data_IF_526306425266
#
_entry.id   IF_526306425266
#
_cell.length_a   1.000
_cell.length_b   1.000
_cell.length_c   1.000
_cell.angle_alpha   90.00
_cell.angle_beta   90.00
_cell.angle_gamma   90.00
#
_symmetry.space_group_name_H-M   'P 1'
#
loop_
_entity.id
_entity.type
_entity.pdbx_description
1 polymer ?
#
# COMPACT_ATOMS: atom_id res chain seq x y z
N UNK A 1 19.86 -5.49 19.39
CA UNK A 1 18.68 -5.37 19.22
C UNK A 1 18.08 -6.17 18.21
N UNK A 2 17.79 -6.90 18.55
CA UNK A 2 17.24 -8.20 17.50
C UNK A 2 15.79 -7.46 17.20
N UNK A 3 15.60 -7.52 15.48
CA UNK A 3 14.25 -7.12 15.77
C UNK A 3 12.99 -7.97 15.92
N UNK A 4 12.18 -7.65 16.07
CA UNK A 4 10.93 -8.79 17.33
C UNK A 4 10.84 -9.62 15.25
N UNK A 5 10.83 -10.77 16.02
CA UNK A 5 10.05 -11.58 14.53
C UNK A 5 8.50 -11.45 14.56
N UNK A 6 7.99 -10.57 15.12
CA UNK A 6 6.68 -10.70 14.92
C UNK A 6 5.60 -9.69 14.90
N UNK A 7 6.15 -8.43 15.03
CA UNK A 7 6.05 -7.13 14.23
C UNK A 7 5.68 -7.43 12.69
N UNK A 8 4.53 -6.54 12.28
CA UNK A 8 3.49 -6.25 11.36
C UNK A 8 3.81 -5.03 11.32
N UNK A 9 4.65 -4.73 10.10
CA UNK A 9 4.16 -3.05 9.57
C UNK A 9 3.22 -2.89 8.39
N UNK A 10 1.99 -2.12 8.67
CA UNK A 10 0.99 -1.93 7.83
C UNK A 10 0.88 -0.79 7.68
N UNK A 11 1.01 -0.19 6.29
CA UNK A 11 0.57 1.04 5.53
C UNK A 11 -0.08 1.78 4.38
N UNK A 12 -0.68 2.37 4.53
CA UNK A 12 -1.76 2.59 3.87
C UNK A 12 -1.85 4.00 3.25
N UNK A 13 -2.04 4.14 2.22
CA UNK A 13 -2.07 5.51 1.40
C UNK A 13 -3.60 6.13 0.83
N UNK A 14 -4.12 7.49 1.30
CA UNK A 14 -5.03 8.20 1.11
C UNK A 14 -5.23 9.02 -0.06
N UNK A 15 -5.99 9.50 -0.30
CA UNK A 15 -6.54 10.53 -1.23
C UNK A 15 -6.21 12.04 0.27
N UNK A 16 -5.84 13.18 -0.17
CA UNK A 16 -6.17 14.05 0.99
C UNK A 16 -7.85 14.54 1.25
N UNK A 17 -8.72 14.46 0.60
CA UNK A 17 -10.30 14.50 0.74
C UNK A 17 -10.36 13.46 1.68
N UNK A 18 -10.10 12.06 1.52
CA UNK A 18 -10.54 10.87 2.52
C UNK A 18 -9.77 11.07 3.93
N UNK A 19 -8.93 12.19 3.64
CA UNK A 19 -8.17 12.29 5.02
C UNK A 19 -8.70 13.72 6.23
N UNK A 20 -9.92 13.47 6.74
CA UNK A 20 -10.77 14.65 7.61
C UNK A 20 -10.84 14.36 8.80
N UNK A 21 -10.80 15.32 9.51
CA UNK A 21 -10.79 15.01 11.30
C UNK A 21 -12.01 13.83 11.25
N UNK A 22 -13.03 14.41 10.56
CA UNK A 22 -14.11 13.53 10.80
C UNK A 22 -13.82 11.84 10.72
N UNK A 23 -13.27 11.59 9.54
CA UNK A 23 -13.04 10.45 9.02
C UNK A 23 -11.79 9.64 10.20
N UNK A 24 -10.97 10.43 10.47
CA UNK A 24 -9.95 9.98 11.52
C UNK A 24 -10.41 9.76 12.55
N UNK A 25 -11.17 10.60 13.31
CA UNK A 25 -11.48 10.70 14.63
C UNK A 25 -12.50 9.47 14.82
N UNK A 26 -13.56 9.04 13.65
CA UNK A 26 -14.89 8.18 13.64
C UNK A 26 -14.15 6.73 13.77
N UNK A 27 -12.83 6.59 12.92
CA UNK A 27 -12.27 5.49 12.80
C UNK A 27 -11.00 5.21 13.92
N UNK A 28 -10.16 6.33 14.87
CA UNK A 28 -9.49 6.32 15.71
C UNK A 28 -8.92 4.99 16.68
N UNK A 29 -10.68 5.11 17.88
CA UNK A 29 -11.03 3.40 18.15
C UNK A 29 -10.44 2.72 17.62
N UNK A 30 -11.25 2.42 16.42
CA UNK A 30 -10.80 1.36 15.23
C UNK A 30 -9.29 0.23 15.43
N UNK A 31 -8.77 1.79 15.29
CA UNK A 31 -6.99 1.30 14.29
C UNK A 31 -6.25 1.14 16.01
N UNK A 32 -7.29 1.56 17.42
CA UNK A 32 -6.43 1.28 18.70
C UNK A 32 -5.94 -0.45 19.06
N UNK A 33 -5.72 -1.24 18.72
CA UNK A 33 -5.41 -2.55 19.12
C UNK A 33 -5.03 -2.96 20.04
N UNK A 34 -3.91 -1.77 21.12
CA UNK A 34 -3.02 -1.34 22.14
C UNK A 34 -3.70 -0.79 23.26
N UNK A 35 -3.74 -0.34 24.39
CA UNK A 35 -3.90 0.30 25.26
C UNK A 35 -2.88 1.63 25.39
N UNK A 36 -3.19 3.16 24.42
CA UNK A 36 -2.42 3.72 24.23
C UNK A 36 -2.06 4.74 25.19
N UNK A 37 -0.77 4.62 25.54
CA UNK A 37 -0.25 6.04 26.81
C UNK A 37 0.44 6.79 26.27
N UNK A 38 0.70 7.45 25.32
CA UNK A 38 1.40 8.14 24.77
C UNK A 38 1.56 9.01 23.11
N UNK A 39 1.42 10.13 22.88
CA UNK A 39 1.24 10.74 21.55
C UNK A 39 2.61 11.63 21.25
N UNK A 40 2.87 11.56 19.92
CA UNK A 40 3.86 11.96 19.53
C UNK A 40 3.55 12.78 18.37
N UNK A 41 3.79 13.94 18.66
CA UNK A 41 3.85 14.98 17.49
C UNK A 41 5.05 15.48 17.05
N UNK A 42 5.55 14.44 15.99
CA UNK A 42 6.53 14.41 15.12
C UNK A 42 7.43 15.57 14.23
N UNK A 43 6.20 16.75 13.90
CA UNK A 43 6.22 17.86 13.85
C UNK A 43 6.84 18.81 14.25
N UNK A 44 6.66 18.77 15.77
CA UNK A 44 7.22 19.76 17.08
C UNK A 44 8.38 19.05 17.91
N UNK A 45 8.60 17.54 17.68
CA UNK A 45 9.33 16.94 18.19
C UNK A 45 9.23 16.57 20.13
N UNK A 46 7.40 16.94 19.76
CA UNK A 46 6.81 16.84 21.51
C UNK A 46 6.52 15.33 21.26
N UNK A 47 6.49 14.73 22.80
CA UNK A 47 5.87 13.86 23.64
C UNK A 47 4.92 13.99 24.64
N UNK A 48 3.48 13.99 24.73
CA UNK A 48 2.54 14.02 25.34
C UNK A 48 1.74 12.83 25.59
N UNK A 49 1.57 12.54 27.31
CA UNK A 49 0.47 11.32 27.45
C UNK A 49 -0.66 11.40 26.86
N UNK A 50 -1.19 10.17 26.50
CA UNK A 50 -2.14 10.11 26.00
C UNK A 50 -3.71 10.09 26.61
N UNK A 51 -4.71 10.94 26.34
CA UNK A 51 -5.94 11.51 27.15
C UNK A 51 -6.76 11.40 26.19
N UNK A 52 -7.69 10.50 25.78
CA UNK A 52 -8.77 10.43 25.36
C UNK A 52 -9.63 12.06 24.77
N UNK A 53 -9.69 12.26 26.01
CA UNK A 53 -10.67 13.30 26.02
C UNK A 53 -9.52 14.50 25.49
N UNK A 54 -8.40 14.93 25.06
CA UNK A 54 -7.89 15.76 24.79
C UNK A 54 -7.41 15.55 23.52
N UNK A 55 -7.53 13.87 22.99
CA UNK A 55 -6.65 13.76 22.21
C UNK A 55 -7.31 14.03 20.90
N UNK A 56 -8.62 14.32 20.68
CA UNK A 56 -9.24 15.33 19.07
C UNK A 56 -9.03 16.69 19.16
N UNK A 57 -8.35 17.26 20.35
CA UNK A 57 -7.96 18.80 20.04
C UNK A 57 -6.44 18.81 19.42
N UNK A 58 -5.52 17.52 19.95
CA UNK A 58 -4.26 17.54 19.77
C UNK A 58 -4.41 17.22 17.84
N UNK A 59 -5.26 16.19 17.84
CA UNK A 59 -5.08 15.98 16.07
C UNK A 59 -5.93 16.94 15.24
N UNK A 60 -6.78 17.80 16.07
CA UNK A 60 -7.20 18.93 15.03
C UNK A 60 -6.53 19.93 15.21
N UNK A 61 -5.18 20.31 15.73
CA UNK A 61 -4.52 21.29 15.90
C UNK A 61 -3.36 20.85 14.85
N UNK A 62 -2.65 19.91 15.01
CA UNK A 62 -1.90 19.10 13.94
C UNK A 62 -2.26 19.92 12.35
N UNK A 63 -3.84 18.69 12.19
CA UNK A 63 -4.35 18.76 10.87
C UNK A 63 -4.51 20.09 10.13
N UNK A 64 -4.53 21.56 11.55
CA UNK A 64 -4.42 22.47 10.26
C UNK A 64 -2.97 23.02 9.50
N UNK A 65 -2.08 21.94 9.71
CA UNK A 65 -0.50 22.32 9.03
C UNK A 65 -0.76 21.67 7.36
N UNK A 66 -0.10 22.07 6.69
CA UNK A 66 -0.16 21.40 5.21
C UNK A 66 0.73 20.05 5.45
N UNK A 67 1.59 20.26 5.62
CA UNK A 67 2.17 18.75 6.40
C UNK A 67 2.11 18.28 8.18
N UNK A 68 2.24 16.87 8.28
CA UNK A 68 2.63 16.67 9.69
C UNK A 68 2.48 15.38 9.91
N UNK A 69 3.29 14.63 11.17
CA UNK A 69 2.90 13.51 11.42
C UNK A 69 2.60 13.13 12.79
N UNK A 70 1.81 12.70 13.29
CA UNK A 70 1.24 12.56 14.54
C UNK A 70 1.36 10.95 14.84
N UNK A 71 1.34 10.70 15.88
CA UNK A 71 1.60 9.34 16.22
C UNK A 71 1.23 9.11 17.24
N UNK A 72 0.79 7.57 17.84
CA UNK A 72 -0.22 7.47 18.89
C UNK A 72 0.57 5.96 19.45
N UNK A 73 0.88 5.55 21.08
CA UNK A 73 1.79 4.38 21.17
C UNK A 73 1.30 4.14 21.88
N UNK A 74 1.97 2.69 22.29
CA UNK A 74 2.00 2.08 24.07
C UNK A 74 3.43 2.84 24.30
N UNK A 75 3.44 2.17 25.67
CA UNK A 75 4.74 2.90 26.55
C UNK A 75 6.14 1.78 26.51
N UNK A 76 5.36 0.47 26.45
CA UNK A 76 6.15 -0.64 25.82
C UNK A 76 7.01 -0.78 24.62
N UNK A 77 8.63 0.10 24.79
CA UNK A 77 9.69 0.13 23.43
C UNK A 77 8.35 0.70 22.37
N UNK A 78 7.40 1.46 22.39
CA UNK A 78 6.24 1.64 20.91
C UNK A 78 6.62 0.54 19.58
N UNK A 79 6.16 -0.83 20.51
CA UNK A 79 5.78 -2.03 19.64
C UNK A 79 4.74 -1.71 19.47
N UNK A 80 4.03 -1.13 19.82
CA UNK A 80 2.50 -0.54 18.81
C UNK A 80 2.14 0.62 19.02
N UNK A 81 1.68 1.06 17.21
CA UNK A 81 1.67 2.38 17.16
C UNK A 81 0.55 2.57 15.95
N UNK A 82 0.06 3.67 16.49
CA UNK A 82 -0.85 4.14 14.96
C UNK A 82 -0.35 5.58 14.49
N UNK A 83 0.21 6.01 13.24
CA UNK A 83 1.03 7.01 12.77
C UNK A 83 -0.17 7.45 11.43
N UNK A 84 -0.29 8.70 11.66
CA UNK A 84 -1.31 9.54 10.82
C UNK A 84 -0.37 10.83 10.39
N UNK A 85 0.09 10.68 9.12
CA UNK A 85 1.02 11.22 8.13
C UNK A 85 -0.02 12.38 7.01
N UNK A 86 0.27 13.64 6.79
CA UNK A 86 0.14 14.23 5.81
C UNK A 86 1.52 14.73 5.04
N UNK A 87 1.30 14.53 3.90
CA UNK A 87 2.60 14.65 3.31
C UNK A 87 2.27 15.84 2.33
N UNK A 88 3.28 15.90 0.94
CA UNK A 88 2.98 16.43 -0.36
C UNK A 88 1.71 16.08 -0.93
N UNK A 89 1.88 14.83 -1.80
CA UNK A 89 0.64 14.44 -2.37
C UNK A 89 -0.62 13.55 -1.80
N UNK A 90 -0.26 13.00 -1.12
CA UNK A 90 -0.79 11.67 0.06
C UNK A 90 -1.09 11.98 1.89
N UNK A 91 -1.75 11.31 2.22
CA UNK A 91 -2.07 11.00 3.05
C UNK A 91 -1.86 9.87 3.33
N UNK A 92 -1.07 9.49 4.79
CA UNK A 92 -0.81 8.03 4.89
C UNK A 92 -1.64 7.72 6.62
N UNK A 93 -2.06 6.64 6.76
CA UNK A 93 -1.90 5.92 7.85
C UNK A 93 -0.50 4.93 7.78
N UNK A 94 0.02 4.58 8.85
CA UNK A 94 0.88 3.81 9.03
C UNK A 94 0.52 3.08 10.53
N UNK A 95 0.56 1.20 10.75
CA UNK A 95 0.39 0.43 11.39
C UNK A 95 1.29 -0.08 12.23
N UNK A 96 1.70 -0.45 13.24
CA UNK A 96 2.69 -1.48 13.93
C UNK A 96 2.01 -1.88 15.00
N UNK A 97 2.09 -3.30 14.91
CA UNK A 97 1.74 -3.74 16.14
C UNK A 97 2.36 -5.36 16.03
N UNK A 98 2.42 -5.80 17.37
CA UNK A 98 3.05 -6.74 17.49
C UNK A 98 1.81 -8.51 17.78
N UNK A 99 2.46 -9.34 16.87
CA UNK A 99 1.30 -10.15 16.21
C UNK A 99 1.33 -11.42 17.59
N UNK A 100 2.13 -11.35 18.55
CA UNK A 100 2.18 -12.49 19.86
C UNK A 100 0.77 -12.07 20.28
N UNK A 101 -0.09 -11.46 20.15
CA UNK A 101 -0.98 -11.58 21.07
C UNK A 101 -2.83 -11.18 19.94
N UNK A 102 -2.39 -11.06 18.80
CA UNK A 102 -3.55 -11.04 17.72
C UNK A 102 -3.27 -11.90 16.61
N UNK A 103 -4.51 -12.45 16.06
CA UNK A 103 -4.64 -13.58 15.09
C UNK A 103 -4.67 -12.91 13.73
N UNK A 104 -4.10 -13.45 13.14
CA UNK A 104 -3.35 -12.76 12.06
C UNK A 104 -4.88 -11.87 10.89
N UNK A 105 -5.61 -13.14 11.17
CA UNK A 105 -7.06 -13.38 10.15
C UNK A 105 -8.09 -11.92 10.89
N UNK A 106 -7.67 -11.41 11.77
CA UNK A 106 -8.88 -10.88 12.41
C UNK A 106 -8.26 -9.16 12.04
N UNK A 107 -6.85 -9.17 11.92
CA UNK A 107 -6.18 -7.98 11.52
C UNK A 107 -6.81 -7.59 10.34
N UNK A 108 -6.48 -8.72 9.37
CA UNK A 108 -6.72 -8.95 7.82
C UNK A 108 -8.25 -8.03 7.64
N UNK A 109 -9.01 -8.63 8.40
CA UNK A 109 -10.58 -8.18 8.26
C UNK A 109 -10.89 -6.28 8.66
N UNK A 110 -10.46 -6.32 9.90
CA UNK A 110 -10.00 -4.91 9.96
C UNK A 110 -9.76 -4.22 9.00
N UNK A 111 -8.46 -4.28 8.78
CA UNK A 111 -7.86 -3.56 7.90
C UNK A 111 -8.56 -3.74 6.28
N UNK A 112 -9.14 -4.41 5.79
CA UNK A 112 -9.92 -4.57 4.92
C UNK A 112 -10.99 -3.62 4.82
N UNK A 113 -11.87 -3.42 5.97
CA UNK A 113 -13.06 -2.56 6.31
C UNK A 113 -12.18 -0.91 6.36
N UNK A 114 -10.89 -0.99 6.96
CA UNK A 114 -10.18 0.45 7.12
C UNK A 114 -10.01 0.82 5.95
N UNK A 115 -9.23 0.08 4.55
CA UNK A 115 -9.04 0.52 3.60
C UNK A 115 -10.26 0.79 3.02
N UNK A 116 -11.21 -0.21 2.43
CA UNK A 116 -12.50 0.74 1.90
C UNK A 116 -13.07 1.55 2.36
N UNK A 117 -13.68 1.78 3.76
CA UNK A 117 -14.05 2.99 4.37
C UNK A 117 -13.33 4.24 3.97
N UNK A 118 -11.66 4.02 3.89
CA UNK A 118 -11.45 5.27 3.67
C UNK A 118 -11.21 6.00 1.87
N UNK A 119 -11.18 4.70 1.21
CA UNK A 119 -10.86 5.00 -0.22
C UNK A 119 -9.50 4.96 -0.15
N UNK A 120 -8.45 4.39 0.06
CA UNK A 120 -7.75 4.03 0.00
C UNK A 120 -7.30 4.22 -1.25
N UNK A 121 -5.99 4.49 -1.70
CA UNK A 121 -5.42 4.60 -3.20
C UNK A 121 -4.67 3.04 -3.24
N UNK A 122 -3.97 3.03 -2.00
CA UNK A 122 -3.12 1.16 -1.56
C UNK A 122 -3.12 1.42 -0.56
N UNK A 123 -2.33 0.00 -0.08
CA UNK A 123 -2.01 -0.57 1.44
C UNK A 123 -0.78 -1.66 1.46
N UNK A 124 -0.03 -1.87 2.25
CA UNK A 124 0.55 -3.09 2.05
C UNK A 124 0.80 -3.32 3.82
N UNK A 125 0.95 -4.92 3.74
CA UNK A 125 0.87 -5.31 4.96
C UNK A 125 2.47 -6.33 4.89
N UNK A 126 3.14 -6.18 5.61
CA UNK A 126 4.87 -6.79 5.87
C UNK A 126 5.11 -7.32 7.23
N UNK A 127 5.95 -8.48 7.57
CA UNK A 127 6.52 -8.24 8.68
C UNK A 127 7.65 -6.95 8.48
N UNK A 128 8.24 -6.38 10.09
CA UNK A 128 8.88 -5.52 10.17
C UNK A 128 10.48 -5.39 9.89
N UNK A 129 10.62 -7.10 10.35
CA UNK A 129 12.02 -6.93 9.63
C UNK A 129 12.11 -7.38 8.61
N UNK A 130 11.23 -7.90 7.64
CA UNK A 130 11.28 -8.20 6.16
C UNK A 130 11.46 -6.63 5.50
N UNK A 131 10.28 -5.57 6.18
CA UNK A 131 10.48 -4.58 5.90
C UNK A 131 11.84 -3.49 5.91
N UNK A 132 12.29 -4.13 6.89
CA UNK A 132 13.33 -3.00 7.35
C UNK A 132 14.37 -4.01 6.75
N UNK A 133 15.04 -5.21 5.81
CA UNK A 133 15.81 -5.59 4.87
C UNK A 133 15.75 -5.45 3.42
N UNK A 134 14.37 -5.70 3.47
CA UNK A 134 13.89 -5.50 2.04
C UNK A 134 14.46 -3.72 1.76
N UNK A 135 14.71 -2.80 2.39
CA UNK A 135 14.38 -1.45 2.49
C UNK A 135 16.08 -0.38 2.80
N UNK A 136 16.61 -1.61 3.66
CA UNK A 136 17.82 -1.01 4.24
C UNK A 136 19.37 -0.86 2.55
N UNK A 137 19.20 0.00 2.88
CA UNK A 137 20.59 0.50 1.59
C UNK A 137 21.79 0.32 2.32
N UNK A 138 22.05 0.03 3.38
CA UNK A 138 23.83 0.05 3.74
C UNK A 138 23.86 -1.63 4.09
N UNK A 139 25.31 -1.76 3.33
CA UNK A 139 25.81 -3.99 3.82
C UNK A 139 26.25 -3.42 5.09
N UNK A 140 26.61 -2.56 5.88
CA UNK A 140 27.32 -2.43 6.85
C UNK A 140 26.37 -3.11 8.04
N UNK A 141 24.59 -2.80 8.28
CA UNK A 141 23.65 -3.72 8.55
C UNK A 141 23.92 -4.59 8.66
N UNK A 142 24.14 -5.62 7.54
CA UNK A 142 23.64 -6.79 6.73
C UNK A 142 24.72 -7.42 7.71
N UNK A 143 25.62 -7.11 7.45
CA UNK A 143 27.19 -7.76 7.99
C UNK A 143 26.82 -7.78 9.51
N UNK A 144 26.51 -6.47 10.58
CA UNK A 144 26.57 -6.61 11.55
C UNK A 144 25.13 -7.54 12.07
N UNK A 145 24.49 -7.40 11.50
CA UNK A 145 23.10 -8.72 11.88
C UNK A 145 23.86 -10.02 11.77
N UNK A 146 25.27 -10.01 10.50
CA UNK A 146 25.30 -11.31 10.30
C UNK A 146 23.80 -11.82 9.13
N UNK A 147 23.31 -11.41 7.96
CA UNK A 147 22.67 -11.27 6.91
C UNK A 147 23.92 -11.75 6.28
N UNK A 148 23.33 -12.52 5.03
CA UNK A 148 24.00 -12.35 4.05
C UNK A 148 23.83 -11.86 2.76
N UNK A 149 24.41 -11.22 2.21
CA UNK A 149 24.73 -10.31 1.22
C UNK A 149 25.38 -11.13 -0.03
N UNK A 150 25.41 -12.43 -0.65
CA UNK A 150 25.65 -13.47 -1.46
C UNK A 150 25.10 -13.35 -2.09
N UNK A 151 23.42 -13.07 -2.30
CA UNK A 151 22.02 -12.81 -3.13
C UNK A 151 21.97 -11.42 -3.08
N UNK A 152 22.67 -10.56 -2.80
CA UNK A 152 22.51 -8.74 -2.56
C UNK A 152 23.09 -8.11 -3.62
N UNK A 153 22.60 -7.42 -4.44
CA UNK A 153 23.58 -6.65 -5.67
C UNK A 153 23.88 -5.34 -4.59
N UNK A 154 25.39 -5.04 -5.03
CA UNK A 154 25.81 -4.30 -4.26
C UNK A 154 26.59 -2.94 -5.24
N UNK A 155 25.99 -1.93 -5.18
CA UNK A 155 26.39 -0.93 -6.06
C UNK A 155 27.15 0.64 -5.42
N UNK A 156 27.93 1.36 -6.46
CA UNK A 156 28.17 2.76 -5.91
C UNK A 156 27.44 3.58 -5.61
N UNK A 157 27.57 4.08 -4.42
CA UNK A 157 26.36 5.46 -3.77
C UNK A 157 26.54 6.55 -5.31
N UNK A 158 25.68 6.87 -5.65
CA UNK A 158 25.48 8.33 -6.76
C UNK A 158 25.61 9.54 -5.96
N UNK A 159 25.39 9.35 -4.76
CA UNK A 159 25.89 10.78 -4.40
C UNK A 159 27.13 11.05 -3.20
N UNK A 160 27.50 9.36 -3.11
CA UNK A 160 28.59 9.73 -1.79
C UNK A 160 29.55 8.93 -2.61
N UNK A 161 30.60 9.22 -3.70
CA UNK A 161 31.38 8.47 -4.44
C UNK A 161 32.45 7.00 -3.32
N UNK A 162 32.41 7.49 -2.24
CA UNK A 162 33.41 6.57 -1.40
C UNK A 162 32.77 5.77 -0.56
N UNK A 163 31.37 5.27 -1.20
CA UNK A 163 30.05 4.53 -0.08
C UNK A 163 29.75 3.54 -0.89
N UNK A 164 29.06 2.84 -0.73
CA UNK A 164 28.69 1.83 -1.75
C UNK A 164 27.52 1.54 -0.94
N UNK A 165 26.11 1.02 -1.64
CA UNK A 165 25.03 0.80 -0.91
C UNK A 165 23.97 -0.50 -2.01
N UNK A 166 23.04 -1.16 -0.83
CA UNK A 166 22.38 -1.88 -1.70
C UNK A 166 21.65 -1.65 -2.67
N UNK A 167 21.63 -2.16 -4.09
CA UNK A 167 21.08 -1.89 -5.12
C UNK A 167 18.93 -2.18 -4.71
N UNK A 168 18.21 -1.60 -3.91
CA UNK A 168 17.13 -2.11 -3.75
C UNK A 168 16.03 -2.73 -4.64
N UNK A 169 16.33 -2.42 -6.36
CA UNK A 169 15.97 -3.42 -6.87
C UNK A 169 16.25 -4.76 -7.29
N UNK A 170 17.24 -5.42 -6.80
CA UNK A 170 17.33 -6.25 -6.56
C UNK A 170 16.99 -7.56 -5.55
N UNK A 171 16.70 -6.79 -4.41
CA UNK A 171 15.28 -7.07 -3.69
C UNK A 171 14.47 -7.36 -3.79
N UNK A 172 13.43 -8.64 -4.12
CA UNK A 172 11.71 -8.66 -4.11
C UNK A 172 11.04 -7.60 -3.16
N UNK A 173 10.72 -7.57 -2.12
CA UNK A 173 10.06 -6.87 -1.59
C UNK A 173 10.44 -5.68 -1.07
N UNK A 174 11.17 -4.39 -2.11
CA UNK A 174 11.63 -3.28 -1.75
C UNK A 174 10.65 -2.62 -2.44
N UNK A 175 10.13 -1.34 -1.90
CA UNK A 175 9.04 -0.65 -2.01
C UNK A 175 9.67 0.47 -2.80
N UNK A 176 9.54 0.58 -4.34
CA UNK A 176 9.01 1.68 -4.55
C UNK A 176 8.30 2.45 -4.59
N UNK A 177 9.08 4.10 -4.77
CA UNK A 177 8.00 5.15 -4.62
C UNK A 177 7.87 5.89 -5.66
N UNK A 178 6.64 6.47 -5.59
CA UNK A 178 6.24 7.54 -7.33
C UNK A 178 5.16 8.50 -6.22
N UNK A 179 5.24 9.94 -6.49
CA UNK A 179 4.45 10.47 -5.33
C UNK A 179 4.16 10.21 -4.32
N UNK A 180 5.16 9.72 -2.68
CA UNK A 180 4.67 8.67 -1.94
C UNK A 180 3.81 7.23 -2.13
N UNK A 181 3.28 7.21 -3.07
CA UNK A 181 2.75 5.73 -3.75
C UNK A 181 3.21 4.90 -3.63
N UNK A 182 3.41 3.56 -2.60
CA UNK A 182 4.35 2.67 -2.72
C UNK A 182 3.71 1.44 -3.95
N UNK A 183 5.08 1.05 -4.44
CA UNK A 183 4.81 -0.17 -5.50
C UNK A 183 5.80 -1.23 -4.73
N UNK A 184 5.02 -2.59 -4.53
CA UNK A 184 5.87 -3.27 -3.86
C UNK A 184 5.29 -5.02 -4.02
N UNK A 185 5.88 -5.81 -3.40
CA UNK A 185 5.14 -6.86 -3.60
C UNK A 185 5.63 -7.69 -1.96
N UNK A 186 4.54 -7.47 -1.34
CA UNK A 186 4.82 -7.62 0.14
C UNK A 186 4.09 -9.10 0.11
N UNK A 187 3.54 -9.46 1.43
CA UNK A 187 3.04 -10.45 2.29
C UNK A 187 1.90 -10.37 1.99
N UNK A 188 0.75 -9.10 2.09
CA UNK A 188 -0.08 -8.51 1.78
C UNK A 188 -0.56 -7.52 1.21
N UNK A 189 -1.04 -7.39 -0.03
CA UNK A 189 -1.38 -5.66 -0.44
C UNK A 189 -2.99 -5.28 -0.56
N UNK A 190 -3.75 -4.28 -0.54
CA UNK A 190 -4.43 -3.83 -0.78
C UNK A 190 -4.55 -2.59 -2.05
N UNK A 191 -5.12 -2.69 -3.86
CA UNK A 191 -5.40 -1.80 -4.57
C UNK A 191 -6.59 -1.36 -4.65
N UNK A 192 -7.16 -0.01 -4.08
CA UNK A 192 -7.83 0.56 -4.77
C UNK A 192 -8.50 1.17 -5.74
N UNK A 193 -9.55 1.71 -6.12
CA UNK A 193 -9.62 1.88 -7.22
C UNK A 193 -8.69 3.53 -7.74
N UNK A 194 -8.32 4.09 -7.57
CA UNK A 194 -7.14 5.31 -7.50
C UNK A 194 -5.60 4.63 -7.74
N UNK A 195 -5.56 3.59 -7.50
CA UNK A 195 -4.46 2.71 -7.48
C UNK A 195 -4.06 2.27 -9.11
N UNK A 196 -5.51 2.14 -9.80
CA UNK A 196 -5.11 1.46 -11.14
C UNK A 196 -5.17 2.73 -12.43
N UNK A 197 -5.03 4.12 -11.55
CA UNK A 197 -4.05 4.78 -13.01
C UNK A 197 -2.73 4.82 -13.04
N UNK A 198 -2.38 3.71 -12.21
CA UNK A 198 -1.12 3.77 -12.39
C UNK A 198 -0.29 2.41 -13.16
N UNK A 199 -1.61 1.49 -12.39
CA UNK A 199 -1.40 -0.23 -13.50
C UNK A 199 -2.26 -0.86 -13.71
N UNK A 200 -2.32 -1.71 -14.56
CA UNK A 200 -3.56 -2.21 -15.10
C UNK A 200 -4.18 -3.25 -14.06
N UNK A 201 -5.61 -3.20 -14.12
CA UNK A 201 -6.76 -4.10 -13.37
C UNK A 201 -6.74 -5.61 -13.82
N UNK A 202 -6.80 -5.62 -14.94
CA UNK A 202 -6.69 -6.86 -15.43
C UNK A 202 -5.42 -7.53 -15.50
N UNK A 203 -4.31 -6.86 -15.66
CA UNK A 203 -3.03 -7.01 -15.10
C UNK A 203 -2.56 -7.90 -14.07
N UNK A 204 -3.02 -7.30 -12.83
CA UNK A 204 -3.45 -7.86 -11.60
C UNK A 204 -4.46 -9.14 -11.34
N UNK A 205 -5.38 -8.46 -12.00
CA UNK A 205 -6.41 -10.08 -11.99
C UNK A 205 -5.99 -11.08 -12.90
N UNK A 206 -5.14 -10.72 -13.51
CA UNK A 206 -4.58 -12.01 -14.06
C UNK A 206 -3.77 -12.68 -13.71
N UNK A 207 -3.31 -12.19 -12.98
CA UNK A 207 -1.82 -13.27 -12.12
C UNK A 207 -2.23 -14.50 -10.88
N UNK A 208 -1.89 -15.53 -11.64
CA UNK A 208 -2.19 -16.44 -10.82
C UNK A 208 -1.07 -16.80 -9.71
N UNK A 209 -0.34 -16.39 -9.36
CA UNK A 209 0.49 -16.66 -8.13
C UNK A 209 0.26 -16.26 -6.64
N UNK A 210 -1.15 -15.34 -6.77
CA UNK A 210 -1.65 -15.22 -5.39
C UNK A 210 -1.70 -16.47 -4.67
N UNK A 211 -1.75 -16.73 -2.96
CA UNK A 211 -2.29 -17.22 -2.18
C UNK A 211 -3.37 -17.26 -2.01
N UNK A 212 -4.09 -16.04 -1.96
CA UNK A 212 -5.34 -15.57 -2.14
C UNK A 212 -5.73 -13.93 -3.01
N UNK A 213 -6.73 -13.86 -3.48
CA UNK A 213 -7.16 -12.89 -4.05
C UNK A 213 -8.51 -12.86 -3.93
N UNK A 214 -9.05 -11.67 -3.41
CA UNK A 214 -10.44 -10.98 -2.87
C UNK A 214 -10.68 -9.88 -3.54
N UNK A 215 -11.92 -9.40 -4.10
CA UNK A 215 -12.46 -8.16 -4.13
C UNK A 215 -13.16 -7.77 -2.99
N UNK A 216 -13.00 -7.26 -2.44
CA UNK A 216 -13.71 -6.40 -0.75
C UNK A 216 -15.04 -5.62 -0.85
N UNK A 217 -14.74 -4.38 -1.82
CA UNK A 217 -16.14 -3.48 -2.22
C UNK A 217 -15.65 -2.50 -3.40
N UNK A 218 -16.27 -2.34 -3.91
CA UNK A 218 -16.51 -1.24 -5.17
C UNK A 218 -15.02 -1.11 -5.84
N UNK A 219 -14.76 -2.07 -5.92
CA UNK A 219 -13.27 -2.30 -6.48
C UNK A 219 -12.11 -2.46 -6.13
N UNK A 220 -12.06 -2.17 -4.46
CA UNK A 220 -10.46 -2.59 -3.64
C UNK A 220 -10.31 -4.12 -3.80
N UNK A 221 -9.28 -4.57 -4.27
CA UNK A 221 -8.24 -5.67 -4.69
C UNK A 221 -7.51 -5.93 -3.22
N UNK A 222 -7.65 -7.06 -2.66
CA UNK A 222 -6.87 -7.48 -1.55
C UNK A 222 -6.72 -8.60 -2.14
N UNK A 223 -4.78 -8.87 -2.27
CA UNK A 223 -3.98 -10.11 -2.32
C UNK A 223 -2.98 -10.22 -1.40
N UNK A 224 -2.88 -11.41 -1.04
CA UNK A 224 -2.15 -12.11 -0.19
C UNK A 224 -0.77 -12.93 -1.07
N UNK A 225 0.53 -12.86 -0.95
CA UNK A 225 1.41 -13.80 -1.72
C UNK A 225 1.50 -15.19 -1.12
N UNK A 226 1.24 -14.76 -0.48
CA UNK A 226 1.58 -16.23 0.49
C UNK A 226 1.15 -16.06 1.75
N UNK A 227 0.44 -17.44 3.21
CA UNK A 227 0.05 -17.28 4.24
C UNK A 227 0.13 -16.51 4.84
N UNK A 228 1.39 -16.76 5.73
CA UNK A 228 1.77 -16.21 6.91
C UNK A 228 3.25 -14.85 6.47
N UNK A 229 2.72 -13.74 7.10
CA UNK A 229 3.78 -12.64 7.20
C UNK A 229 4.90 -12.97 7.88
N UNK A 230 5.25 -13.83 8.06
CA UNK A 230 6.85 -14.54 9.13
C UNK A 230 7.07 -15.47 8.24
N UNK A 231 7.13 -16.16 7.33
CA UNK A 231 7.24 -17.19 6.48
C UNK A 231 8.25 -16.72 5.41
N UNK A 232 8.68 -14.75 5.53
CA UNK A 232 9.27 -14.24 4.00
C UNK A 232 10.48 -14.92 3.87
N UNK A 233 11.43 -15.45 4.63
CA UNK A 233 12.67 -16.08 4.25
C UNK A 233 12.89 -17.25 3.46
N UNK A 234 11.56 -18.01 3.38
CA UNK A 234 11.62 -18.83 3.09
C UNK A 234 11.72 -19.00 1.40
N UNK A 235 12.80 -19.71 0.33
CA UNK A 235 13.52 -19.64 -0.66
C UNK A 235 11.66 -19.27 -1.54
N UNK A 236 10.71 -19.86 -1.70
CA UNK A 236 9.63 -20.28 -2.22
C UNK A 236 8.91 -18.92 -2.34
N UNK A 237 8.67 -18.29 -0.62
CA UNK A 237 7.80 -17.08 -0.94
C UNK A 237 8.64 -15.59 -1.84
N UNK A 238 10.24 -15.95 -1.00
CA UNK A 238 10.74 -15.39 -2.03
C UNK A 238 10.89 -15.24 -3.27
N UNK A 239 10.35 -16.25 -4.21
CA UNK A 239 10.27 -16.53 -5.43
C UNK A 239 8.39 -16.00 -5.89
N UNK A 240 7.98 -15.99 -4.87
CA UNK A 240 6.38 -15.40 -5.18
C UNK A 240 6.73 -13.90 -5.28
N UNK A 241 7.23 -13.27 -4.01
CA UNK A 241 7.65 -11.60 -4.04
C UNK A 241 8.29 -11.44 -5.72
N UNK A 242 9.67 -12.21 -6.14
CA UNK A 242 9.82 -11.52 -7.31
C UNK A 242 9.26 -12.10 -8.51
N UNK A 243 8.22 -13.06 -8.47
CA UNK A 243 7.44 -13.93 -9.90
C UNK A 243 6.52 -12.31 -10.19
N UNK A 244 5.78 -11.78 -8.74
CA UNK A 244 4.76 -10.41 -8.61
C UNK A 244 5.31 -9.28 -9.02
N UNK A 245 6.44 -9.25 -8.50
CA UNK A 245 7.27 -7.98 -8.91
C UNK A 245 7.84 -7.61 -9.96
N UNK A 246 8.32 -9.14 -10.96
CA UNK A 246 8.60 -8.68 -12.24
C UNK A 246 7.23 -8.65 -13.29
N UNK A 247 6.38 -9.66 -12.93
CA UNK A 247 4.79 -9.94 -13.66
C UNK A 247 4.64 -7.99 -13.54
N UNK A 248 4.42 -7.78 -12.68
CA UNK A 248 3.62 -6.82 -12.96
C UNK A 248 4.74 -4.93 -13.39
N UNK A 249 6.05 -5.41 -13.31
CA UNK A 249 6.90 -4.60 -13.96
C UNK A 249 6.88 -3.23 -12.93
N UNK A 250 7.04 -3.43 -11.67
CA UNK A 250 7.35 -2.44 -10.39
C UNK A 250 8.27 -1.58 -10.95
N UNK A 251 9.85 -1.65 -11.71
CA UNK A 251 10.55 -0.68 -11.47
C UNK A 251 10.57 -0.03 -12.42
N UNK A 252 10.08 -0.80 -13.77
CA UNK A 252 10.00 0.27 -15.00
C UNK A 252 8.57 1.27 -15.05
N UNK A 253 7.67 1.02 -14.12
CA UNK A 253 6.81 2.02 -13.64
C UNK A 253 7.03 3.18 -13.44
N UNK A 254 7.73 2.36 -12.09
CA UNK A 254 7.95 3.46 -11.11
C UNK A 254 8.96 4.65 -11.76
N UNK A 255 9.97 4.31 -12.47
CA UNK A 255 10.99 5.08 -13.17
C UNK A 255 10.13 5.92 -13.81
N UNK A 256 9.55 4.87 -15.39
CA UNK A 256 8.26 5.83 -16.07
C UNK A 256 7.84 7.25 -15.28
N UNK A 257 7.03 7.29 -14.82
CA UNK A 257 6.11 8.01 -13.32
C UNK A 257 7.53 8.98 -13.26
N UNK A 258 8.41 8.77 -12.61
CA UNK A 258 9.37 9.49 -12.32
C UNK A 258 9.82 10.59 -13.69
N UNK A 259 10.16 10.00 -14.98
CA UNK A 259 10.12 10.85 -15.48
C UNK A 259 9.25 11.53 -16.11
N UNK A 260 8.08 10.80 -16.49
CA UNK A 260 7.11 11.63 -17.28
C UNK A 260 6.92 12.33 -15.95
N UNK A 261 6.57 12.83 -14.74
CA UNK A 261 5.77 13.66 -13.67
C UNK A 261 4.19 13.64 -13.85
N UNK A 262 3.57 12.77 -14.38
CA UNK A 262 2.35 13.25 -14.46
C UNK A 262 1.50 11.51 -13.84
N UNK A 263 0.28 12.17 -13.10
CA UNK A 263 -0.57 11.14 -12.91
C UNK A 263 -2.06 11.54 -13.03
N UNK A 264 -2.63 10.50 -14.54
CA UNK A 264 -3.43 10.79 -14.84
C UNK A 264 -4.89 11.72 -13.85
N UNK A 265 -4.99 12.71 -13.41
CA UNK A 265 -5.96 13.19 -12.56
C UNK A 265 -7.59 13.03 -12.83
N UNK A 266 -8.39 12.72 -11.56
CA UNK A 266 -9.43 11.49 -11.49
C UNK A 266 -11.11 12.53 -11.69
N UNK A 267 -10.94 13.72 -12.63
CA UNK A 267 -12.41 13.89 -13.21
C UNK A 267 -12.31 13.30 -14.15
N UNK A 268 -11.49 12.69 -15.37
CA UNK A 268 -11.45 12.29 -16.49
C UNK A 268 -11.12 10.83 -16.70
N UNK A 269 -11.60 9.74 -15.80
CA UNK A 269 -10.57 8.24 -15.35
C UNK A 269 -10.81 7.97 -17.13
N UNK A 270 -8.91 6.96 -17.16
CA UNK A 270 -8.78 6.09 -18.47
C UNK A 270 -9.63 4.98 -17.72
N UNK A 271 -10.15 4.31 -16.50
CA UNK A 271 -10.94 3.09 -16.49
C UNK A 271 -11.65 3.67 -15.22
N UNK A 272 -13.26 3.27 -15.22
CA UNK A 272 -14.16 3.55 -14.78
C UNK A 272 -14.70 2.44 -14.13
N UNK A 273 -15.27 2.29 -12.74
CA UNK A 273 -15.93 1.23 -12.01
C UNK A 273 -17.49 1.32 -11.65
N UNK A 274 -18.10 0.37 -12.03
CA UNK A 274 -19.52 0.52 -11.14
C UNK A 274 -19.60 -0.57 -11.02
N UNK A 275 -20.67 -0.77 -9.80
CA UNK A 275 -21.26 -1.89 -9.02
C UNK A 275 -22.60 -1.61 -8.86
N UNK A 276 -23.37 -1.18 -10.39
CA UNK A 276 -25.09 -1.32 -10.13
C UNK A 276 -24.90 -1.41 -11.11
N UNK A 277 -26.35 -1.69 -11.76
CA UNK A 277 -26.87 -2.32 -12.99
C UNK A 277 -25.76 -3.09 -13.74
N UNK A 278 -25.18 -4.13 -13.20
CA UNK A 278 -24.58 -5.25 -13.58
C UNK A 278 -25.81 -6.46 -13.94
N UNK A 279 -26.17 -6.83 -14.95
CA UNK A 279 -26.40 -7.15 -16.61
C UNK A 279 -26.36 -9.21 -16.39
N UNK A 280 -25.04 -9.04 -16.30
CA UNK A 280 -24.49 -10.45 -16.52
C UNK A 280 -24.12 -11.55 -15.41
N UNK A 281 -24.25 -10.86 -14.08
CA UNK A 281 -24.50 -11.76 -13.02
C UNK A 281 -23.18 -11.19 -12.37
N UNK A 282 -22.19 -9.89 -12.76
CA UNK A 282 -21.15 -9.98 -12.40
C UNK A 282 -21.51 -9.33 -10.94
N UNK A 283 -20.31 -9.17 -10.02
CA UNK A 283 -20.24 -8.27 -8.70
C UNK A 283 -19.98 -6.81 -8.84
N UNK A 284 -19.10 -6.63 -10.14
CA UNK A 284 -18.43 -5.05 -10.51
C UNK A 284 -17.98 -5.44 -12.18
N UNK A 285 -18.45 -4.11 -12.60
CA UNK A 285 -17.88 -3.74 -14.01
C UNK A 285 -17.07 -2.98 -13.94
N UNK A 286 -15.85 -2.78 -14.92
CA UNK A 286 -15.16 -1.98 -15.08
C UNK A 286 -14.83 -2.19 -16.51
N UNK A 287 -15.11 -1.01 -16.78
CA UNK A 287 -14.75 0.30 -18.32
C UNK A 287 -13.57 0.41 -18.17
N UNK A 288 -12.82 0.49 -19.38
CA UNK A 288 -11.67 0.51 -20.18
C UNK A 288 -11.33 1.54 -20.69
N UNK A 289 -11.33 3.10 -21.31
CA UNK A 289 -11.26 3.94 -22.27
C UNK A 289 -9.73 3.77 -23.11
N UNK A 290 -10.12 3.95 -24.10
CA UNK A 290 -9.35 4.09 -25.45
C UNK A 290 -9.05 5.03 -26.66
N UNK A 291 -8.14 5.15 -27.21
CA UNK A 291 -8.47 6.26 -28.05
C UNK A 291 -8.11 4.93 -29.23
N UNK A 292 -7.93 5.61 -30.96
CA UNK A 292 -7.75 4.59 -32.22
C UNK A 292 -6.60 3.99 -32.16
N UNK A 293 -5.90 4.30 -31.61
CA UNK A 293 -4.16 3.56 -31.44
C UNK A 293 -4.16 2.76 -30.20
N UNK A 294 -5.48 2.41 -29.61
CA UNK A 294 -5.51 1.39 -28.75
C UNK A 294 -4.70 1.90 -27.17
N UNK A 295 -4.51 3.33 -27.08
CA UNK A 295 -3.58 3.44 -25.90
C UNK A 295 -4.83 4.44 -24.82
N UNK A 296 -4.75 3.54 -23.18
CA UNK A 296 -5.39 3.98 -22.23
C UNK A 296 -5.28 5.24 -22.23
N UNK A 297 -6.62 5.90 -22.35
CA UNK A 297 -7.18 7.39 -22.44
C UNK A 297 -7.90 8.12 -21.41
N UNK A 298 -7.77 9.38 -20.88
CA UNK A 298 -9.12 10.08 -20.31
C UNK A 298 -10.28 9.79 -20.87
N UNK A 299 -11.42 9.66 -20.79
CA UNK A 299 -12.59 9.00 -20.84
C UNK A 299 -13.36 10.48 -21.71
N UNK A 300 -12.92 11.43 -22.14
CA UNK A 300 -13.10 12.33 -22.79
C UNK A 300 -12.37 12.17 -24.15
N UNK A 301 -11.04 11.50 -23.96
CA UNK A 301 -10.59 11.66 -25.08
C UNK A 301 -10.62 10.10 -25.82
N UNK A 302 -11.50 9.47 -25.21
CA UNK A 302 -11.58 7.46 -25.70
C UNK A 302 -12.71 7.84 -27.14
N UNK A 303 -12.28 6.87 -27.95
CA UNK A 303 -12.59 6.57 -29.20
C UNK A 303 -13.22 5.06 -29.04
N UNK A 304 -13.28 4.51 -27.86
CA UNK A 304 -13.57 2.81 -27.59
C UNK A 304 -13.18 2.81 -26.10
N UNK A 305 -14.74 2.08 -25.71
CA UNK A 305 -14.92 1.58 -24.27
C UNK A 305 -14.73 0.17 -24.38
N UNK A 306 -13.81 -0.89 -23.65
CA UNK A 306 -13.49 -2.12 -23.69
C UNK A 306 -14.43 -1.91 -21.85
N UNK A 307 -15.61 -3.05 -21.55
CA UNK A 307 -16.00 -3.06 -20.49
C UNK A 307 -16.28 -4.61 -20.32
N UNK A 308 -15.97 -4.59 -18.95
CA UNK A 308 -15.98 -6.22 -18.46
C UNK A 308 -16.99 -6.19 -17.08
N UNK A 309 -17.41 -7.69 -16.53
CA UNK A 309 -18.36 -8.10 -15.67
C UNK A 309 -17.51 -8.86 -14.92
N UNK A 310 -17.11 -8.86 -13.73
CA UNK A 310 -16.06 -9.96 -13.02
C UNK A 310 -17.31 -10.13 -11.78
N UNK A 311 -17.08 -11.54 -10.88
CA UNK A 311 -17.79 -11.85 -9.78
C UNK A 311 -16.16 -11.54 -8.82
N UNK A 312 -16.72 -11.51 -7.55
CA UNK A 312 -15.55 -11.57 -6.02
C UNK A 312 -14.69 -12.27 -6.07
N UNK A 313 -14.13 -13.16 -6.87
CA UNK A 313 -13.54 -14.06 -7.45
C UNK A 313 -12.31 -13.74 -8.11
N UNK A 314 -12.73 -12.68 -9.00
CA UNK A 314 -12.16 -11.95 -10.34
C UNK A 314 -12.13 -12.93 -11.39
N UNK A 315 -13.15 -13.79 -11.40
CA UNK A 315 -13.63 -14.63 -12.52
C UNK A 315 -14.57 -13.68 -13.65
N UNK A 316 -14.06 -13.23 -15.10
CA UNK A 316 -14.41 -12.42 -16.23
C UNK A 316 -16.37 -13.21 -16.50
N UNK A 317 -17.36 -12.83 -16.49
CA UNK A 317 -18.96 -13.06 -16.88
C UNK A 317 -19.10 -12.84 -18.06
N UNK A 318 -18.58 -11.29 -19.06
CA UNK A 318 -19.09 -10.63 -19.40
C UNK A 318 -18.17 -9.79 -19.72
N UNK A 319 -17.80 -9.89 -21.25
CA UNK A 319 -17.10 -8.83 -21.72
C UNK A 319 -17.66 -7.63 -22.91
N UNK A 320 -17.42 -6.97 -23.29
CA UNK A 320 -18.10 -5.81 -24.51
C UNK A 320 -16.73 -5.26 -24.84
N UNK A 321 -17.13 -4.66 -26.44
CA UNK A 321 -15.73 -3.47 -26.84
C UNK A 321 -17.06 -2.49 -27.59
N UNK A 322 -17.39 -1.41 -27.56
CA UNK A 322 -17.93 -0.31 -27.64
C UNK A 322 -17.09 1.02 -28.47
N UNK A 323 -17.53 0.96 -29.84
CA UNK A 323 -16.85 2.27 -30.54
C UNK A 323 -17.90 3.61 -30.16
N UNK A 324 -17.35 4.73 -29.16
CA UNK A 324 -17.48 5.73 -28.50
C UNK A 324 -18.34 6.96 -29.69
#
# INVERSE_FOLDING_TARGET
MGLNQNEIIFKMVLPHESFTEENIFQRLQSLLWFEPTEVLMMSRGVTVPYRTESIHHVLRNEMKNSRFTFRIADSDEHKNYVSFTKLRYHSHISLLFDGEHVEVSDIIERLDKLVVNLDAITAFGMSRDDFFWQNNQDPKYYKKHNKPLSDVKIIPDPILTNRQRVDLRSLPGSVGYFQEIPFTSSWTMWFGPSFFNYVSFEMLMAYEGFWQKEILDRTCVRVSLYEHPWEYELPENRELQWRFKRYMNWDKIVEGLKTSGEASTASDPAIEFLTTQLAYGGDIRVNYYYNDDRQLVPRSQATMVEAYELQKNGVVVWSNITKL
#
